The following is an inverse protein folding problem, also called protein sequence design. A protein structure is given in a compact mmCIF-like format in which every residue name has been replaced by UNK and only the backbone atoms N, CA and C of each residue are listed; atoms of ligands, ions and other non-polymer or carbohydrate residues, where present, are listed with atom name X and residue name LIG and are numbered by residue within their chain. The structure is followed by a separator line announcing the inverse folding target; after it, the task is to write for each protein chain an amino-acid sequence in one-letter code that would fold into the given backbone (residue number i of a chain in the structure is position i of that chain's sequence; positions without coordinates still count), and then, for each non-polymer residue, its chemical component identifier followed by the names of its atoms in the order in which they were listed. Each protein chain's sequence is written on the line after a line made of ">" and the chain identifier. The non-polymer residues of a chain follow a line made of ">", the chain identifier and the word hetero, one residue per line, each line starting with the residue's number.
data_IF_408284609435
#
_entry.id   IF_408284609435
#
_cell.length_a   1.000
_cell.length_b   1.000
_cell.length_c   1.000
_cell.angle_alpha   90.00
_cell.angle_beta   90.00
_cell.angle_gamma   90.00
#
_symmetry.space_group_name_H-M   'P 1'
#
loop_
_entity.id
_entity.type
_entity.pdbx_description
1 polymer ?
#
# COMPACT_ATOMS: atom_id res chain seq x y z
N UNK A 1 -11.40 -52.87 -41.15
CA UNK A 1 -11.54 -51.68 -40.61
C UNK A 1 -12.69 -51.43 -39.52
N UNK A 2 -12.20 -50.89 -38.25
CA UNK A 2 -13.08 -51.67 -37.12
C UNK A 2 -13.27 -49.97 -36.52
N UNK A 3 -14.47 -49.47 -36.78
CA UNK A 3 -14.64 -49.11 -35.05
C UNK A 3 -14.75 -49.52 -34.01
N UNK A 4 -14.26 -49.28 -32.80
CA UNK A 4 -15.03 -48.77 -31.95
C UNK A 4 -14.72 -47.48 -30.99
N UNK A 5 -15.92 -47.20 -30.84
CA UNK A 5 -16.14 -46.20 -29.19
C UNK A 5 -15.59 -47.33 -28.08
N UNK A 6 -15.14 -47.30 -27.84
CA UNK A 6 -14.59 -48.09 -26.37
C UNK A 6 -14.13 -46.64 -25.23
N UNK A 7 -15.63 -45.98 -24.39
CA UNK A 7 -15.21 -45.32 -23.34
C UNK A 7 -15.20 -45.94 -22.47
N UNK A 8 -13.94 -45.76 -21.77
CA UNK A 8 -12.75 -46.94 -20.87
C UNK A 8 -13.79 -46.72 -19.60
N UNK A 9 -14.81 -47.44 -19.31
CA UNK A 9 -15.10 -47.60 -17.68
C UNK A 9 -13.82 -47.65 -16.63
N UNK A 10 -14.02 -46.66 -15.57
CA UNK A 10 -13.02 -46.70 -14.77
C UNK A 10 -11.92 -45.38 -14.83
N UNK A 11 -11.67 -44.74 -15.92
CA UNK A 11 -10.96 -43.86 -15.97
C UNK A 11 -11.79 -42.42 -14.78
N UNK A 12 -10.98 -42.40 -13.41
CA UNK A 12 -11.50 -41.51 -12.43
C UNK A 12 -11.36 -40.09 -12.67
N UNK A 13 -12.21 -38.88 -12.47
CA UNK A 13 -12.26 -37.91 -12.89
C UNK A 13 -11.13 -36.74 -12.71
N UNK A 14 -9.56 -37.19 -12.20
CA UNK A 14 -9.04 -36.71 -11.65
C UNK A 14 -7.53 -37.24 -12.49
N UNK A 15 -7.45 -37.90 -13.97
CA UNK A 15 -5.95 -37.98 -14.63
C UNK A 15 -5.67 -37.41 -15.44
N UNK A 16 -4.48 -36.56 -15.13
CA UNK A 16 -4.03 -35.69 -16.01
C UNK A 16 -3.95 -35.43 -17.23
N UNK A 17 -4.05 -36.79 -18.24
CA UNK A 17 -4.31 -37.07 -19.24
C UNK A 17 -5.43 -36.13 -19.98
N UNK A 18 -6.84 -36.36 -19.33
CA UNK A 18 -8.11 -35.31 -19.77
C UNK A 18 -7.67 -34.17 -19.54
N UNK A 19 -6.81 -33.47 -18.45
CA UNK A 19 -7.19 -31.80 -18.53
C UNK A 19 -5.92 -31.37 -19.40
N UNK A 20 -5.10 -31.65 -19.74
CA UNK A 20 -3.63 -31.15 -20.79
C UNK A 20 -4.49 -31.32 -22.01
N UNK A 21 -5.33 -31.67 -22.76
CA UNK A 21 -5.75 -31.23 -23.89
C UNK A 21 -6.23 -30.05 -24.00
N UNK A 22 -7.60 -29.84 -23.11
CA UNK A 22 -8.08 -28.48 -22.85
C UNK A 22 -7.38 -28.26 -21.48
N UNK A 23 -6.37 -27.72 -21.16
CA UNK A 23 -6.08 -26.95 -20.48
C UNK A 23 -5.97 -25.29 -20.82
N UNK A 24 -5.85 -25.50 -21.81
CA UNK A 24 -5.28 -24.15 -22.85
C UNK A 24 -7.02 -22.93 -22.48
N UNK A 25 -8.30 -23.84 -22.57
CA UNK A 25 -9.77 -23.71 -22.72
C UNK A 25 -9.47 -23.35 -21.15
N UNK A 26 -9.28 -24.44 -20.57
CA UNK A 26 -9.40 -24.09 -19.03
C UNK A 26 -8.76 -22.45 -18.57
N UNK A 27 -7.30 -22.07 -18.93
CA UNK A 27 -6.95 -21.19 -18.70
C UNK A 27 -7.69 -20.53 -19.68
N UNK A 28 -8.23 -20.14 -20.50
CA UNK A 28 -8.80 -18.91 -21.36
C UNK A 28 -10.66 -18.84 -20.38
N UNK A 29 -11.10 -19.65 -20.25
CA UNK A 29 -12.03 -19.78 -18.89
C UNK A 29 -11.61 -19.63 -17.67
N UNK A 30 -10.80 -19.74 -16.97
CA UNK A 30 -10.30 -19.13 -15.66
C UNK A 30 -10.37 -17.74 -15.96
N UNK A 31 -8.96 -17.53 -16.77
CA UNK A 31 -9.01 -16.05 -17.42
C UNK A 31 -10.17 -15.10 -17.53
N UNK A 32 -10.91 -15.43 -18.38
CA UNK A 32 -12.39 -14.98 -18.86
C UNK A 32 -13.44 -14.80 -17.51
N UNK A 33 -13.15 -15.90 -16.45
CA UNK A 33 -13.97 -15.77 -15.08
C UNK A 33 -13.17 -14.65 -13.94
N UNK A 34 -11.87 -14.57 -14.50
CA UNK A 34 -11.03 -13.63 -13.66
C UNK A 34 -11.35 -12.23 -13.57
N UNK A 35 -11.78 -11.96 -15.41
CA UNK A 35 -12.14 -11.04 -15.85
C UNK A 35 -13.33 -9.65 -15.43
N UNK A 36 -14.16 -11.20 -15.30
CA UNK A 36 -16.17 -11.07 -14.85
C UNK A 36 -16.37 -10.39 -13.62
N UNK A 37 -14.80 -11.29 -12.67
CA UNK A 37 -15.01 -11.12 -11.38
C UNK A 37 -13.86 -9.71 -10.80
N UNK A 38 -13.28 -9.60 -11.58
CA UNK A 38 -12.45 -8.16 -11.23
C UNK A 38 -13.11 -7.04 -11.92
N UNK A 39 -13.76 -7.15 -13.02
CA UNK A 39 -14.85 -5.93 -13.16
C UNK A 39 -15.59 -6.27 -14.87
N UNK A 40 -16.92 -5.74 -14.51
CA UNK A 40 -17.36 -5.08 -16.00
C UNK A 40 -16.61 -3.78 -16.25
N UNK A 41 -15.15 -3.91 -16.86
CA UNK A 41 -14.48 -3.17 -17.48
C UNK A 41 -15.02 -2.99 -18.90
N UNK A 42 -15.46 -1.38 -18.35
CA UNK A 42 -15.29 -0.40 -19.71
C UNK A 42 -14.30 -0.46 -20.19
N UNK A 43 -14.36 -0.76 -22.22
CA UNK A 43 -12.97 -0.45 -22.78
C UNK A 43 -12.27 0.91 -22.12
N UNK A 44 -11.03 -0.17 -21.81
CA UNK A 44 -10.09 1.00 -21.03
C UNK A 44 -9.32 1.55 -22.66
N UNK A 45 -9.42 3.28 -22.15
CA UNK A 45 -9.00 4.00 -23.41
C UNK A 45 -7.61 3.89 -23.19
N UNK A 46 -6.78 3.58 -24.49
CA UNK A 46 -5.22 3.30 -24.09
C UNK A 46 -4.50 4.55 -23.30
N UNK A 47 -3.68 4.38 -22.39
CA UNK A 47 -3.74 5.66 -21.52
C UNK A 47 -3.67 6.53 -21.08
N UNK A 48 -4.93 6.32 -20.93
CA UNK A 48 -5.88 6.97 -19.39
C UNK A 48 -5.83 6.29 -17.97
N UNK A 49 -6.10 7.05 -17.01
CA UNK A 49 -5.70 6.84 -15.56
C UNK A 49 -7.07 6.72 -15.15
N UNK A 50 -7.27 5.30 -14.92
CA UNK A 50 -8.65 5.24 -14.37
C UNK A 50 -8.47 5.62 -12.60
N UNK A 51 -9.90 6.34 -12.07
CA UNK A 51 -10.46 6.44 -10.90
C UNK A 51 -11.16 5.48 -10.04
N UNK A 52 -11.61 4.81 -10.33
CA UNK A 52 -11.52 3.21 -10.06
C UNK A 52 -10.29 2.19 -9.81
N UNK A 53 -10.14 1.20 -8.73
CA UNK A 53 -9.47 0.39 -8.63
C UNK A 53 -8.68 0.71 -7.15
N UNK A 54 -7.45 -0.14 -6.94
CA UNK A 54 -6.61 0.59 -6.10
C UNK A 54 -5.81 1.20 -6.19
N UNK A 55 -4.77 1.67 -4.95
CA UNK A 55 -4.32 2.29 -4.84
C UNK A 55 -2.66 2.16 -5.25
N UNK A 56 -2.09 2.96 -5.63
CA UNK A 56 -0.30 2.52 -6.19
C UNK A 56 0.36 2.98 -4.99
N UNK A 57 0.17 4.59 -4.52
CA UNK A 57 1.18 4.86 -4.07
C UNK A 57 0.87 4.28 -2.28
N UNK A 58 2.18 4.66 -1.33
CA UNK A 58 1.96 4.31 0.18
C UNK A 58 1.45 5.89 0.73
N UNK A 59 1.13 5.68 1.72
CA UNK A 59 0.95 6.77 2.58
C UNK A 59 2.03 7.38 3.28
N UNK A 60 3.24 6.56 3.40
CA UNK A 60 4.36 7.58 3.67
C UNK A 60 5.13 8.40 2.42
N UNK A 61 4.76 7.69 0.90
CA UNK A 61 5.06 8.57 -0.23
C UNK A 61 4.31 9.64 -0.36
N UNK A 62 2.89 9.36 -0.40
CA UNK A 62 2.05 10.54 -0.05
C UNK A 62 2.33 11.77 0.69
N UNK A 63 2.65 11.64 2.19
CA UNK A 63 3.07 12.46 3.11
C UNK A 63 3.77 13.00 3.28
N UNK A 64 5.10 11.97 2.82
CA UNK A 64 6.74 12.58 2.17
C UNK A 64 6.65 13.93 1.26
N UNK A 65 5.87 13.18 0.48
CA UNK A 65 6.04 14.13 -0.60
C UNK A 65 4.92 15.53 -0.16
N UNK A 66 4.03 15.85 -0.12
CA UNK A 66 3.27 16.87 0.59
C UNK A 66 4.09 17.52 1.24
N UNK A 67 5.09 16.80 2.36
CA UNK A 67 5.73 17.42 3.39
C UNK A 67 6.82 18.16 2.58
N UNK A 68 7.45 17.89 1.67
CA UNK A 68 8.53 18.33 0.53
C UNK A 68 8.33 20.01 -0.21
N UNK A 69 6.99 19.40 -0.15
CA UNK A 69 6.44 20.88 -0.88
C UNK A 69 5.88 22.27 -0.04
N UNK A 70 5.59 21.69 0.97
CA UNK A 70 4.83 22.18 2.22
C UNK A 70 5.09 21.80 3.75
N UNK A 71 6.30 22.84 4.11
CA UNK A 71 6.73 21.57 5.19
C UNK A 71 5.67 22.64 6.77
N UNK A 72 5.25 22.88 6.49
CA UNK A 72 3.73 23.80 7.05
C UNK A 72 2.13 23.24 6.98
N UNK A 73 1.93 22.12 6.56
CA UNK A 73 0.46 22.29 5.89
C UNK A 73 -0.21 22.27 7.17
N UNK A 74 -1.45 22.70 6.85
CA UNK A 74 -2.78 24.07 7.35
C UNK A 74 -3.74 22.51 7.79
N UNK A 75 -3.54 21.15 8.33
CA UNK A 75 -4.17 20.37 8.71
C UNK A 75 -4.22 20.46 10.60
N UNK A 76 -5.81 21.07 10.99
CA UNK A 76 -5.59 21.42 12.64
C UNK A 76 -5.92 20.11 13.41
N UNK A 77 -6.81 19.09 12.15
CA UNK A 77 -7.34 18.35 12.98
C UNK A 77 -6.85 16.37 12.83
N UNK A 78 -5.42 16.63 12.37
CA UNK A 78 -4.65 14.98 11.98
C UNK A 78 -3.43 15.69 11.02
N UNK A 79 -2.31 14.26 11.60
CA UNK A 79 -1.14 14.65 10.92
C UNK A 79 -1.44 13.80 9.46
N UNK A 80 -0.41 14.46 8.37
CA UNK A 80 -0.12 14.28 7.28
C UNK A 80 -0.63 12.62 6.84
N UNK A 81 0.57 11.92 7.30
CA UNK A 81 0.19 10.53 7.91
C UNK A 81 -1.04 9.95 7.70
N UNK A 82 -1.92 10.52 8.78
CA UNK A 82 -3.16 10.27 9.64
C UNK A 82 -4.06 10.59 8.09
N UNK A 83 -4.06 11.63 7.43
CA UNK A 83 -4.84 12.14 6.33
C UNK A 83 -4.47 11.03 5.07
N UNK A 84 -3.50 10.45 4.95
CA UNK A 84 -2.89 9.80 3.51
C UNK A 84 -3.33 8.74 3.72
N UNK A 85 -3.13 8.01 5.13
CA UNK A 85 -3.82 6.69 5.49
C UNK A 85 -5.54 6.88 5.26
N UNK A 86 -6.15 7.65 5.88
CA UNK A 86 -7.89 7.97 5.31
C UNK A 86 -7.84 7.50 4.04
N UNK A 87 -7.18 8.51 3.13
CA UNK A 87 -7.39 8.36 1.49
C UNK A 87 -7.24 7.10 1.22
N UNK A 88 -6.32 6.15 1.68
CA UNK A 88 -6.17 4.88 1.26
C UNK A 88 -7.23 3.91 1.89
N UNK A 89 -7.51 4.24 3.29
CA UNK A 89 -8.90 3.80 3.56
C UNK A 89 -10.16 3.82 2.91
N UNK A 90 -10.59 5.06 2.95
CA UNK A 90 -11.68 5.23 2.41
C UNK A 90 -11.74 4.94 1.09
N UNK A 91 -10.64 5.47 0.31
CA UNK A 91 -10.47 4.68 -1.36
C UNK A 91 -10.74 3.18 -1.85
N UNK A 92 -10.36 2.22 -0.88
CA UNK A 92 -10.12 0.58 -0.73
C UNK A 92 -11.36 0.88 -0.45
N UNK A 93 -12.24 1.20 0.41
CA UNK A 93 -13.75 0.68 0.66
C UNK A 93 -14.58 0.94 0.01
N UNK A 94 -14.65 2.01 -0.91
CA UNK A 94 -15.48 2.46 -1.99
C UNK A 94 -14.80 2.29 -3.37
N UNK A 95 -13.62 1.31 -3.46
CA UNK A 95 -13.33 0.81 -4.94
C UNK A 95 -12.52 2.21 -5.46
N UNK A 96 -12.61 3.06 -4.84
CA UNK A 96 -11.56 4.51 -5.84
C UNK A 96 -10.11 4.28 -5.35
N UNK A 97 -9.18 4.44 -6.36
CA UNK A 97 -7.96 5.31 -6.09
C UNK A 97 -7.28 6.34 -4.97
N UNK A 98 -7.17 5.73 -3.97
CA UNK A 98 -7.24 6.80 -2.77
C UNK A 98 -5.88 7.68 -2.53
N UNK A 99 -4.95 7.14 -3.60
CA UNK A 99 -3.34 8.21 -3.92
C UNK A 99 -4.19 8.97 -5.07
N UNK A 100 -4.64 8.94 -5.97
CA UNK A 100 -5.36 9.98 -7.42
C UNK A 100 -5.93 11.08 -5.94
N UNK A 101 -7.06 10.35 -5.01
CA UNK A 101 -7.59 11.38 -4.56
C UNK A 101 -7.00 12.45 -3.97
N UNK A 102 -5.63 11.81 -3.12
CA UNK A 102 -4.76 12.55 -2.28
C UNK A 102 -3.90 13.49 -3.28
N UNK A 103 -3.49 13.41 -4.24
CA UNK A 103 -2.97 13.87 -5.40
C UNK A 103 -3.97 14.86 -5.67
N UNK A 104 -5.53 14.50 -5.79
CA UNK A 104 -6.35 15.96 -6.19
C UNK A 104 -5.78 17.09 -5.01
N UNK A 105 -5.98 16.66 -4.18
CA UNK A 105 -6.55 16.90 -2.75
C UNK A 105 -5.47 18.24 -2.85
N UNK A 106 -3.85 17.64 -2.94
CA UNK A 106 -2.81 18.75 -3.22
C UNK A 106 -2.75 19.75 -4.47
N UNK A 107 -3.71 19.42 -5.20
CA UNK A 107 -4.18 20.71 -5.99
C UNK A 107 -5.13 21.51 -6.05
N UNK A 108 -5.82 21.03 -5.19
CA UNK A 108 -7.29 21.84 -5.01
C UNK A 108 -6.70 22.66 -3.68
N UNK A 109 -5.94 21.91 -2.19
CA UNK A 109 -5.70 23.16 -1.36
C UNK A 109 -4.48 24.07 -1.49
N UNK A 110 -3.73 23.26 -2.67
CA UNK A 110 -2.55 24.12 -2.70
C UNK A 110 -1.45 23.55 -1.73
N UNK A 111 -1.17 21.81 -1.54
CA UNK A 111 -0.38 21.63 -0.42
C UNK A 111 -0.92 22.06 0.46
N UNK A 112 -2.25 21.58 1.19
CA UNK A 112 -3.13 22.59 2.40
C UNK A 112 -2.55 23.26 3.10
N UNK A 113 -1.85 24.51 1.87
CA UNK A 113 -1.75 25.49 2.14
C UNK A 113 -2.95 26.73 2.75
N UNK A 114 -3.79 26.24 1.68
CA UNK A 114 -5.44 27.12 1.74
C UNK A 114 -4.89 28.73 0.80
N UNK A 115 -6.23 29.31 0.82
CA UNK A 115 -6.00 30.58 0.44
C UNK A 115 -6.55 31.02 -0.39
N UNK A 116 -7.70 30.36 -0.85
CA UNK A 116 -9.43 30.30 -1.47
C UNK A 116 -10.32 30.34 0.03
N UNK A 117 -11.52 29.83 -1.05
CA UNK A 117 -12.86 30.24 0.00
C UNK A 117 -13.12 28.86 1.05
N UNK A 118 -12.37 28.16 0.74
CA UNK A 118 -12.29 27.16 1.58
C UNK A 118 -11.42 27.19 3.04
N UNK A 119 -11.73 26.68 4.21
CA UNK A 119 -10.52 26.74 5.74
C UNK A 119 -10.23 26.28 5.78
N UNK A 120 -9.29 25.44 6.57
CA UNK A 120 -8.07 24.70 7.19
C UNK A 120 -9.47 23.85 7.99
N UNK A 121 -9.75 24.73 8.99
CA UNK A 121 -10.50 23.74 10.01
C UNK A 121 -12.03 23.09 9.15
N UNK A 122 -12.66 23.08 7.94
CA UNK A 122 -13.57 22.48 7.20
C UNK A 122 -13.67 21.20 6.87
N UNK A 123 -12.32 20.81 7.47
CA UNK A 123 -11.66 19.38 6.45
C UNK A 123 -12.09 19.22 5.07
N UNK A 124 -12.30 20.68 4.29
CA UNK A 124 -12.68 19.86 2.78
C UNK A 124 -11.64 20.05 1.62
N UNK A 125 -10.99 18.71 1.89
CA UNK A 125 -9.91 18.82 0.84
C UNK A 125 -9.84 19.17 -0.48
N UNK A 126 -11.01 18.91 -1.51
CA UNK A 126 -11.65 18.89 -2.57
C UNK A 126 -12.20 19.72 -3.00
N UNK A 127 -12.69 21.27 -2.35
CA UNK A 127 -13.30 22.55 -2.70
C UNK A 127 -14.15 22.26 -2.81
N UNK A 128 -15.28 20.77 -2.46
CA UNK A 128 -16.99 20.60 -2.40
C UNK A 128 -17.14 22.22 -1.81
N UNK A 129 -18.45 22.13 -2.77
CA UNK A 129 -19.32 23.57 -2.75
C UNK A 129 -18.79 25.18 -2.45
N UNK A 130 -17.02 24.85 -3.14
CA UNK A 130 -16.32 26.32 -3.01
C UNK A 130 -16.95 26.87 -4.61
N UNK A 131 -17.76 27.60 -4.93
CA UNK A 131 -18.35 28.12 -6.30
C UNK A 131 -18.00 29.83 -6.17
N UNK A 132 -17.91 30.33 -7.32
CA UNK A 132 -17.38 31.61 -7.69
C UNK A 132 -18.34 32.51 -6.91
N UNK A 133 -18.15 33.53 -6.32
CA UNK A 133 -18.65 34.29 -5.68
C UNK A 133 -18.99 34.48 -4.49
N UNK A 134 -18.71 32.88 -3.76
CA UNK A 134 -18.58 32.51 -2.40
C UNK A 134 -17.50 33.31 -1.50
N UNK A 135 -18.42 34.04 -0.29
CA UNK A 135 -17.43 33.97 0.69
C UNK A 135 -16.40 33.40 1.31
N UNK A 136 -15.49 33.82 1.96
CA UNK A 136 -14.77 32.72 2.41
C UNK A 136 -15.43 31.92 3.93
N UNK A 137 -14.85 30.71 3.49
CA UNK A 137 -15.90 29.69 4.19
C UNK A 137 -17.20 29.10 3.93
N UNK A 138 -17.76 29.96 3.26
CA UNK A 138 -18.77 29.65 2.49
C UNK A 138 -18.75 28.60 1.90
N UNK A 139 -18.28 27.14 2.00
CA UNK A 139 -18.31 25.94 1.33
C UNK A 139 -18.64 24.57 2.24
N UNK A 140 -18.72 23.48 1.67
CA UNK A 140 -18.84 21.95 2.92
C UNK A 140 -18.11 22.13 3.84
N UNK A 141 -18.32 22.05 4.84
CA UNK A 141 -17.61 21.76 6.09
C UNK A 141 -18.29 20.15 6.83
N UNK A 142 -16.87 19.52 7.22
CA UNK A 142 -17.20 18.15 7.69
C UNK A 142 -16.42 17.96 9.16
N UNK A 143 -17.37 17.16 9.85
CA UNK A 143 -17.11 17.13 11.33
C UNK A 143 -15.43 16.74 11.69
N UNK A 144 -15.27 15.84 10.77
CA UNK A 144 -13.54 15.44 11.58
C UNK A 144 -12.50 15.48 9.57
N UNK A 145 -11.54 14.93 9.87
CA UNK A 145 -10.66 14.67 8.80
C UNK A 145 -11.27 13.50 7.74
N UNK A 146 -11.40 12.23 8.28
CA UNK A 146 -11.94 11.04 7.72
C UNK A 146 -13.48 11.45 7.14
N UNK A 147 -14.37 11.85 7.22
CA UNK A 147 -15.77 12.44 6.69
C UNK A 147 -15.01 13.24 5.76
N UNK A 148 -14.31 14.34 5.86
CA UNK A 148 -13.87 15.28 4.57
C UNK A 148 -13.37 14.05 3.36
N UNK A 149 -12.49 13.25 4.20
CA UNK A 149 -11.90 12.50 2.93
C UNK A 149 -12.28 11.51 1.97
N UNK A 150 -13.63 11.29 3.09
CA UNK A 150 -15.10 10.21 2.65
C UNK A 150 -15.72 10.63 1.49
N UNK A 151 -15.85 12.51 1.79
CA UNK A 151 -17.06 13.11 0.99
C UNK A 151 -16.38 12.78 -0.47
N UNK A 152 -15.03 13.05 -0.32
CA UNK A 152 -14.21 13.78 -1.75
C UNK A 152 -14.72 11.65 -2.35
N UNK A 153 -14.00 11.31 -1.68
CA UNK A 153 -14.23 9.66 -2.56
C UNK A 153 -15.51 9.26 -2.77
N UNK A 154 -16.60 9.65 -2.38
CA UNK A 154 -18.10 9.36 -2.87
C UNK A 154 -18.04 10.72 -4.04
N UNK A 155 -17.79 11.83 -4.09
CA UNK A 155 -17.73 12.72 -5.44
C UNK A 155 -16.89 12.44 -6.59
N UNK A 156 -15.87 11.49 -6.15
CA UNK A 156 -14.88 10.84 -7.28
C UNK A 156 -15.56 9.72 -8.13
N UNK A 157 -16.39 8.87 -6.46
CA UNK A 157 -16.98 7.52 -6.99
C UNK A 157 -18.05 8.09 -8.10
N UNK A 158 -18.96 9.41 -7.60
CA UNK A 158 -19.88 9.20 -8.30
C UNK A 158 -19.82 9.43 -10.09
N UNK A 159 -18.32 10.83 -10.20
CA UNK A 159 -17.76 10.83 -11.99
C UNK A 159 -17.28 9.23 -12.32
N UNK A 160 -16.87 8.74 -11.50
CA UNK A 160 -16.13 7.37 -12.22
C UNK A 160 -17.33 6.11 -12.63
N UNK A 161 -18.09 6.08 -11.36
CA UNK A 161 -19.22 4.64 -11.47
C UNK A 161 -20.57 5.30 -11.13
N UNK A 162 -21.20 4.33 -11.82
CA UNK A 162 -22.92 3.69 -11.60
C UNK A 162 -22.91 3.14 -10.17
N UNK A 163 -22.25 2.46 -9.35
CA UNK A 163 -22.25 1.56 -8.38
C UNK A 163 -22.45 1.76 -7.18
N UNK A 164 -23.28 1.55 -6.29
CA UNK A 164 -24.03 2.07 -5.09
C UNK A 164 -22.53 2.51 -4.66
N UNK A 165 -23.03 3.57 -3.44
CA UNK A 165 -21.83 3.87 -2.28
C UNK A 165 -21.55 2.36 -1.24
N UNK A 166 -20.76 2.47 -0.44
CA UNK A 166 -20.99 1.47 0.51
C UNK A 166 -20.54 1.82 2.11
N UNK A 167 -20.53 3.07 2.16
CA UNK A 167 -20.62 3.58 3.02
C UNK A 167 -21.50 4.91 2.72
N UNK A 168 -22.66 4.98 4.08
CA UNK A 168 -23.50 6.17 4.07
C UNK A 168 -23.21 7.54 3.18
N UNK A 169 -23.74 8.25 2.43
CA UNK A 169 -23.64 9.36 2.10
C UNK A 169 -23.31 10.29 2.57
N UNK A 170 -22.16 11.19 2.47
CA UNK A 170 -21.41 12.38 3.55
C UNK A 170 -21.12 13.60 2.67
N UNK A 171 -21.33 13.73 1.32
CA UNK A 171 -20.82 14.23 0.37
C UNK A 171 -22.36 15.59 -0.15
N UNK A 172 -22.73 16.37 0.21
CA UNK A 172 -23.84 16.80 0.23
C UNK A 172 -24.06 17.16 -1.62
N UNK A 173 -23.05 16.92 -2.59
CA UNK A 173 -23.38 17.52 -3.99
C UNK A 173 -23.51 16.08 -4.30
N UNK A 174 -23.25 14.79 -4.11
CA UNK A 174 -23.25 14.03 -4.75
C UNK A 174 -24.56 13.55 -6.07
N UNK A 175 -25.87 14.15 -5.56
CA UNK A 175 -27.02 13.98 -6.38
C UNK A 175 -26.64 14.88 -7.53
N UNK A 176 -26.05 15.62 -7.32
CA UNK A 176 -25.38 16.85 -8.46
C UNK A 176 -24.69 16.36 -9.50
N UNK A 177 -23.54 15.32 -9.63
CA UNK A 177 -22.89 14.50 -10.69
C UNK A 177 -23.78 13.87 -10.94
N UNK A 178 -23.80 14.26 -12.36
CA UNK A 178 -23.89 12.86 -13.50
C UNK A 178 -22.96 11.55 -13.78
N UNK A 179 -23.70 10.28 -12.94
CA UNK A 179 -22.89 9.33 -12.25
C UNK A 179 -22.48 8.53 -13.52
N UNK A 180 -20.83 8.46 -13.37
CA UNK A 180 -19.96 7.59 -14.32
C UNK A 180 -20.13 8.67 -15.72
N UNK A 181 -19.71 10.14 -15.91
CA UNK A 181 -19.82 10.96 -16.03
C UNK A 181 -18.05 10.77 -17.22
N UNK A 182 -17.29 10.82 -15.64
CA UNK A 182 -15.98 10.66 -16.44
C UNK A 182 -15.15 9.52 -15.13
N UNK A 183 -14.78 8.57 -15.98
CA UNK A 183 -13.99 7.39 -15.65
C UNK A 183 -13.07 7.02 -15.42
N UNK A 184 -12.13 8.20 -16.34
CA UNK A 184 -10.91 8.69 -15.98
C UNK A 184 -10.20 10.07 -15.04
N UNK A 185 -9.32 10.27 -14.83
CA UNK A 185 -8.87 11.32 -13.83
C UNK A 185 -8.53 12.37 -15.09
N UNK A 186 -8.08 11.92 -16.07
CA UNK A 186 -7.54 13.09 -17.16
C UNK A 186 -9.34 13.47 -17.81
N UNK A 187 -10.54 12.88 -17.32
CA UNK A 187 -11.75 13.20 -17.58
C UNK A 187 -12.28 14.35 -17.09
N UNK A 188 -11.92 14.46 -15.57
CA UNK A 188 -12.49 15.14 -14.46
C UNK A 188 -12.26 16.69 -14.59
N UNK A 189 -11.30 17.21 -15.65
CA UNK A 189 -11.43 18.59 -16.87
C UNK A 189 -12.71 18.48 -17.53
N UNK A 190 -14.10 19.38 -17.65
CA UNK A 190 -14.64 19.17 -18.02
C UNK A 190 -14.86 19.48 -19.84
N UNK A 191 -13.51 19.94 -20.26
CA UNK A 191 -13.23 20.22 -21.68
C UNK A 191 -12.47 19.58 -21.94
N UNK A 192 -11.92 18.61 -21.58
CA UNK A 192 -11.16 17.63 -21.72
C UNK A 192 -11.96 15.86 -21.94
N UNK A 193 -12.73 15.83 -21.14
CA UNK A 193 -14.42 14.93 -21.40
C UNK A 193 -15.03 15.30 -22.48
N UNK A 194 -14.65 14.10 -23.59
CA UNK A 194 -15.75 14.00 -24.72
C UNK A 194 -17.76 14.08 -24.25
N UNK A 195 -17.60 13.91 -22.98
CA UNK A 195 -19.52 14.28 -22.41
C UNK A 195 -19.28 15.31 -21.98
N UNK A 196 -18.20 16.32 -21.97
CA UNK A 196 -18.63 17.82 -21.79
C UNK A 196 -18.69 18.24 -20.25
N UNK A 197 -18.48 17.11 -19.50
CA UNK A 197 -18.89 17.17 -17.93
C UNK A 197 -17.32 16.95 -16.86
N UNK A 198 -17.48 16.98 -15.60
CA UNK A 198 -16.07 16.85 -15.03
C UNK A 198 -16.23 17.73 -13.69
N UNK A 199 -15.07 17.50 -12.99
CA UNK A 199 -15.04 18.19 -11.47
C UNK A 199 -14.83 19.24 -12.10
N UNK A 200 -13.47 19.92 -12.83
CA UNK A 200 -13.83 21.34 -12.89
C UNK A 200 -13.74 21.83 -14.50
N UNK A 201 -14.87 22.85 -14.35
CA UNK A 201 -15.19 23.52 -15.49
C UNK A 201 -14.68 24.67 -15.96
N UNK A 202 -14.27 25.47 -16.93
CA UNK A 202 -14.14 24.17 -18.13
C UNK A 202 -13.24 23.07 -17.60
N UNK A 203 -12.14 23.51 -16.85
CA UNK A 203 -11.16 22.56 -16.47
C UNK A 203 -10.15 22.02 -17.20
N UNK A 204 -9.97 22.68 -18.31
CA UNK A 204 -8.89 22.40 -19.18
C UNK A 204 -7.29 21.76 -18.97
N UNK A 205 -6.71 20.82 -18.88
CA UNK A 205 -5.68 20.34 -17.98
C UNK A 205 -5.61 20.16 -16.53
N UNK A 206 -7.29 19.94 -16.08
CA UNK A 206 -7.14 19.84 -14.84
C UNK A 206 -7.03 18.57 -14.72
N UNK A 207 -7.24 17.45 -15.06
CA UNK A 207 -6.80 16.11 -14.77
C UNK A 207 -5.32 15.60 -14.76
N UNK A 208 -4.77 16.02 -16.40
CA UNK A 208 -3.30 16.29 -16.34
C UNK A 208 -3.00 16.72 -15.11
N UNK A 209 -2.67 17.80 -14.28
CA UNK A 209 -1.94 18.48 -13.21
C UNK A 209 -1.94 17.14 -12.13
N UNK A 210 -3.52 16.33 -11.58
CA UNK A 210 -3.27 15.51 -10.99
C UNK A 210 -2.76 14.50 -11.50
N UNK A 211 -2.51 13.44 -12.39
CA UNK A 211 -1.36 12.85 -12.79
C UNK A 211 -0.07 13.15 -13.04
N UNK A 212 0.56 14.16 -12.93
CA UNK A 212 1.71 14.72 -12.89
C UNK A 212 1.81 14.81 -11.45
N UNK A 213 1.15 14.93 -10.30
CA UNK A 213 1.21 14.94 -8.72
C UNK A 213 1.44 13.78 -8.36
N UNK A 214 0.40 13.09 -8.97
CA UNK A 214 0.57 11.36 -8.50
C UNK A 214 2.27 10.43 -8.95
N UNK A 215 1.95 10.93 -10.50
CA UNK A 215 3.18 10.83 -10.99
C UNK A 215 4.81 10.62 -9.88
N UNK A 216 4.78 12.15 -9.13
CA UNK A 216 5.52 13.06 -8.30
C UNK A 216 5.66 11.70 -6.78
N UNK A 217 4.59 11.89 -6.48
CA UNK A 217 3.91 11.00 -5.56
C UNK A 217 4.87 9.77 -5.58
N UNK A 218 4.01 8.53 -6.44
CA UNK A 218 4.66 7.69 -7.34
C UNK A 218 6.30 7.18 -6.65
N UNK A 219 6.94 8.90 -7.41
CA UNK A 219 8.41 8.53 -7.97
C UNK A 219 9.00 9.02 -6.66
N UNK A 220 8.60 9.54 -5.17
CA UNK A 220 9.10 9.54 -4.01
C UNK A 220 9.73 8.91 -3.16
N UNK A 221 11.21 8.84 -3.21
CA UNK A 221 11.66 8.01 -2.51
C UNK A 221 11.22 8.02 -1.16
N UNK A 222 10.49 7.15 -0.79
CA UNK A 222 10.84 6.95 0.95
C UNK A 222 11.85 6.06 1.50
N UNK A 223 12.50 6.98 2.55
CA UNK A 223 14.08 6.74 3.03
C UNK A 223 13.53 5.32 3.90
N UNK A 224 14.06 4.03 2.89
CA UNK A 224 14.10 3.01 3.96
C UNK A 224 14.49 3.35 5.37
N UNK A 225 13.75 2.93 6.30
CA UNK A 225 14.00 2.69 7.30
C UNK A 225 14.79 1.07 6.82
N UNK A 226 15.75 1.02 6.62
CA UNK A 226 16.33 -0.16 7.04
C UNK A 226 16.20 -0.92 8.57
N UNK A 227 15.42 -1.70 8.18
CA UNK A 227 15.17 -2.38 9.51
C UNK A 227 16.55 -2.32 10.42
N UNK A 228 16.03 -1.95 11.75
CA UNK A 228 17.28 -2.20 12.48
C UNK A 228 18.02 -3.17 12.18
N UNK A 229 19.52 -2.61 11.73
CA UNK A 229 20.33 -4.48 11.40
C UNK A 229 20.18 -4.92 12.64
N UNK A 230 19.98 -6.10 12.65
CA UNK A 230 19.63 -7.53 14.14
C UNK A 230 21.12 -6.49 14.23
N UNK A 231 21.40 -6.14 15.87
CA UNK A 231 22.62 -5.30 15.78
C UNK A 231 23.34 -6.55 15.75
N UNK A 232 24.73 -5.66 15.25
CA UNK A 232 25.41 -6.50 14.24
C UNK A 232 26.05 -7.38 15.84
N UNK A 233 25.70 -8.72 15.67
CA UNK A 233 26.39 -9.35 16.75
C UNK A 233 27.92 -9.23 16.83
N UNK A 234 28.46 -8.14 17.34
CA UNK A 234 29.97 -8.12 17.83
C UNK A 234 30.22 -9.52 18.99
N UNK A 235 30.75 -10.41 18.03
CA UNK A 235 31.00 -11.41 18.85
C UNK A 235 32.03 -10.72 19.63
N UNK A 236 31.77 -11.19 20.92
CA UNK A 236 31.64 -11.10 22.13
C UNK A 236 33.35 -11.08 22.20
N UNK A 237 33.97 -9.61 22.66
CA UNK A 237 35.43 -9.93 22.07
C UNK A 237 35.82 -10.16 23.13
N UNK A 238 36.41 -11.31 24.22
CA UNK A 238 36.75 -11.83 24.97
C UNK A 238 38.10 -11.49 25.00
N UNK A 239 39.16 -11.30 26.43
CA UNK A 239 40.16 -10.92 26.38
C UNK A 239 41.10 -12.25 26.20
N UNK A 240 42.54 -11.90 25.12
CA UNK A 240 43.21 -13.08 24.65
C UNK A 240 43.06 -14.05 25.55
N UNK A 241 43.62 -13.44 27.07
CA UNK A 241 43.88 -15.04 28.19
C UNK A 241 42.72 -16.40 28.29
N UNK A 242 41.12 -15.59 27.93
CA UNK A 242 40.06 -16.58 27.77
C UNK A 242 40.21 -17.50 26.82
N UNK A 243 40.33 -16.95 25.15
CA UNK A 243 40.61 -17.57 24.19
C UNK A 243 41.44 -18.56 24.09
N UNK A 244 42.86 -17.92 24.62
CA UNK A 244 43.85 -19.05 25.23
C UNK A 244 43.66 -20.49 25.68
N UNK A 245 42.90 -20.44 26.72
CA UNK A 245 42.50 -20.93 27.52
C UNK A 245 41.98 -21.84 26.86
N UNK A 246 40.41 -21.41 26.37
CA UNK A 246 39.89 -22.65 25.30
C UNK A 246 40.57 -23.16 24.57
N UNK A 247 41.39 -22.61 23.67
CA UNK A 247 42.51 -22.97 22.62
C UNK A 247 43.01 -24.47 23.26
N UNK A 248 43.42 -24.21 24.48
CA UNK A 248 43.77 -25.18 25.03
C UNK A 248 43.43 -26.30 25.76
N UNK A 249 42.32 -26.04 25.74
CA UNK A 249 41.36 -27.34 25.81
C UNK A 249 40.72 -28.35 25.25
N UNK A 250 40.58 -27.69 24.36
CA UNK A 250 40.20 -28.30 22.58
C UNK A 250 41.44 -29.16 22.22
N UNK A 251 42.56 -28.32 21.98
CA UNK A 251 43.99 -28.78 21.57
C UNK A 251 44.23 -30.75 22.63
N UNK A 252 43.52 -29.90 23.92
CA UNK A 252 43.85 -31.73 24.93
C UNK A 252 43.14 -32.61 24.39
N UNK A 253 42.30 -31.51 24.14
CA UNK A 253 40.96 -33.32 23.72
C UNK A 253 39.60 -33.02 24.62
N UNK A 254 40.03 -31.68 25.93
CA UNK A 254 39.01 -32.19 27.03
C UNK A 254 37.61 -31.57 26.73
N UNK A 255 37.47 -30.59 25.99
CA UNK A 255 36.38 -29.89 25.39
C UNK A 255 36.26 -30.85 23.90
N UNK A 256 35.02 -30.53 23.38
CA UNK A 256 34.64 -30.51 22.42
C UNK A 256 33.66 -29.32 21.75
N UNK A 257 34.09 -28.68 20.38
CA UNK A 257 33.23 -27.65 20.24
C UNK A 257 33.72 -26.61 20.83
N UNK A 258 34.54 -25.85 20.26
CA UNK A 258 35.05 -24.25 20.58
C UNK A 258 34.37 -23.38 20.30
N UNK A 259 32.99 -23.52 19.41
CA UNK A 259 32.40 -22.51 19.08
C UNK A 259 30.83 -22.20 20.14
N UNK A 260 30.96 -23.26 20.47
CA UNK A 260 29.94 -23.61 22.02
C UNK A 260 30.25 -23.10 22.94
N UNK A 261 31.54 -23.22 23.38
CA UNK A 261 31.81 -22.73 24.37
C UNK A 261 32.36 -21.45 24.58
N UNK A 262 33.08 -20.99 23.30
CA UNK A 262 32.91 -19.08 22.88
C UNK A 262 31.76 -18.39 23.51
N UNK A 263 30.46 -19.22 22.81
CA UNK A 263 29.15 -18.70 22.91
C UNK A 263 29.32 -17.97 24.76
N UNK A 264 29.49 -19.29 25.52
CA UNK A 264 29.33 -19.73 26.87
C UNK A 264 29.78 -18.95 27.96
N UNK A 265 30.88 -17.63 27.27
CA UNK A 265 31.90 -17.17 28.09
C UNK A 265 31.14 -15.97 28.97
N UNK A 266 29.97 -15.31 28.51
CA UNK A 266 29.33 -14.22 29.12
C UNK A 266 28.08 -15.08 29.70
N UNK A 267 28.42 -16.48 30.00
CA UNK A 267 26.92 -17.01 30.57
C UNK A 267 27.53 -17.83 31.65
N UNK A 268 26.55 -17.96 32.73
CA UNK A 268 27.06 -18.30 34.30
C UNK A 268 26.85 -20.46 34.13
N UNK A 269 28.14 -20.66 34.17
CA UNK A 269 28.58 -21.96 33.67
C UNK A 269 27.81 -22.92 35.24
N UNK A 270 26.95 -23.73 35.17
CA UNK A 270 26.91 -25.02 35.97
C UNK A 270 27.82 -25.17 36.78
N UNK A 271 27.54 -25.90 38.02
CA UNK A 271 28.48 -26.41 38.55
C UNK A 271 28.98 -27.89 38.22
N UNK A 272 27.49 -28.87 37.11
CA UNK A 272 28.36 -29.90 37.11
C UNK A 272 28.95 -30.13 35.66
N UNK A 273 28.76 -28.92 34.81
CA UNK A 273 29.53 -28.42 33.37
C UNK A 273 31.34 -28.23 34.20
N UNK A 274 31.41 -27.59 35.22
CA UNK A 274 32.90 -27.19 35.65
C UNK A 274 33.09 -28.82 36.28
N UNK A 275 32.76 -29.49 37.22
CA UNK A 275 32.96 -31.15 37.28
C UNK A 275 33.36 -31.94 36.21
N UNK A 276 32.41 -32.01 35.03
CA UNK A 276 32.44 -32.75 33.83
C UNK A 276 33.96 -32.01 33.26
N UNK A 277 34.24 -30.87 33.25
CA UNK A 277 35.46 -30.75 32.46
C UNK A 277 36.50 -31.03 32.98
N UNK A 278 37.05 -31.17 34.54
CA UNK A 278 37.52 -31.59 35.41
C UNK A 278 38.09 -33.03 35.60
N UNK A 279 36.69 -33.51 35.58
CA UNK A 279 36.80 -34.93 35.53
C UNK A 279 38.05 -35.32 34.00
N UNK A 280 37.50 -35.10 32.58
CA UNK A 280 38.38 -35.15 31.81
C UNK A 280 39.23 -34.44 32.26
N UNK A 281 39.99 -33.92 32.31
CA UNK A 281 41.13 -32.99 32.61
C UNK A 281 42.21 -33.94 33.35
N UNK A 282 41.69 -34.73 34.67
CA UNK A 282 42.36 -35.64 35.40
C UNK A 282 42.24 -36.98 34.53
N UNK A 283 41.57 -37.42 34.01
CA UNK A 283 41.56 -38.70 33.10
C UNK A 283 42.75 -38.87 31.86
N UNK A 284 42.97 -37.41 31.61
CA UNK A 284 44.20 -37.40 30.15
C UNK A 284 45.15 -36.96 31.20
N UNK A 285 45.14 -36.29 32.15
CA UNK A 285 46.14 -36.20 33.17
C UNK A 285 46.98 -37.56 33.78
N UNK A 286 46.41 -38.46 33.39
CA UNK A 286 46.94 -39.89 34.01
C UNK A 286 47.03 -41.14 32.97
N UNK A 287 46.64 -40.59 31.56
CA UNK A 287 47.15 -41.38 30.39
C UNK A 287 48.48 -41.27 30.14
#
# INVERSE_FOLDING_TARGET
>A
MGHPDSIVQGARKNCPLYILPHWAQFKQKVAAKLTELNGGATTTEAGKTEIMGKAKASAQQMALFARSKNAEPQLPACSLEQLAQFFLEEGEAEGVRGDVAFAQSLHETGFFKYGGIVLPTQNNYAGIGALNGNAKGQAATFPDPRTGVRAQIQHLKAYASKEALVNGCVDPRFSLVTRGSAQYVEWLGASDNPNGKGWAVPGKGYGSKIIALLGQIMAFEVPQTSAPSEPEEQEPEFPAYQLEGLETLVEAGVINSPEFWRQKFSEQVTVGEVFGILGKLFTKATE
#
